data_IF_923491026242
#
_entry.id   IF_923491026242
#
_cell.length_a   1.000
_cell.length_b   1.000
_cell.length_c   1.000
_cell.angle_alpha   90.00
_cell.angle_beta   90.00
_cell.angle_gamma   90.00
#
_symmetry.space_group_name_H-M   'P 1'
#
loop_
_entity.id
_entity.type
_entity.pdbx_description
1 polymer ?
#
# COMPACT_ATOMS: atom_id res chain seq x y z
N UNK A 1 13.06 0.18 -0.67
CA UNK A 1 11.80 0.46 -0.20
C UNK A 1 11.12 -0.76 -1.26
N UNK A 2 10.10 -0.73 -0.93
CA UNK A 2 9.00 -1.72 -1.35
C UNK A 2 7.98 -0.45 -2.18
N UNK A 3 7.61 -0.38 -3.36
CA UNK A 3 6.87 0.53 -3.63
C UNK A 3 5.40 0.36 -3.68
N UNK A 4 5.11 -1.35 -3.25
CA UNK A 4 3.32 -1.72 -3.57
C UNK A 4 3.78 -3.01 -2.86
N UNK A 5 3.26 -2.95 -1.40
CA UNK A 5 3.33 -4.09 -1.03
C UNK A 5 2.62 -4.09 0.62
N UNK A 6 1.94 -4.92 0.89
CA UNK A 6 1.22 -4.74 2.79
C UNK A 6 2.35 -6.01 3.76
N UNK A 7 2.39 -6.01 5.11
CA UNK A 7 2.45 -6.54 5.66
C UNK A 7 1.66 -7.95 5.59
N UNK A 8 2.88 -9.29 5.56
CA UNK A 8 2.41 -10.65 5.63
C UNK A 8 1.59 -11.24 7.37
N UNK A 9 2.09 -10.44 8.01
CA UNK A 9 1.86 -10.57 9.75
C UNK A 9 0.04 -9.89 10.17
N UNK A 10 -0.50 -8.98 8.92
CA UNK A 10 -1.90 -8.76 8.88
C UNK A 10 -2.37 -9.65 8.20
N UNK A 11 -2.79 -9.85 6.76
CA UNK A 11 -2.66 -11.07 6.06
C UNK A 11 -1.62 -11.70 5.36
N UNK A 12 -1.55 -13.29 5.72
CA UNK A 12 -1.07 -14.06 5.31
C UNK A 12 -0.68 -14.63 3.50
N UNK A 13 -0.49 -13.50 2.48
CA UNK A 13 -0.44 -13.72 0.89
C UNK A 13 1.32 -13.78 0.81
N UNK A 14 1.61 -14.46 -0.32
CA UNK A 14 2.80 -14.68 -0.74
C UNK A 14 3.38 -13.66 -1.23
N UNK A 15 2.18 -13.06 -1.58
CA UNK A 15 2.56 -11.71 -2.50
C UNK A 15 3.45 -10.60 -1.74
N UNK A 16 2.77 -10.23 0.07
CA UNK A 16 3.01 -9.65 0.92
C UNK A 16 4.63 -9.97 1.68
N UNK A 17 4.86 -9.14 2.34
CA UNK A 17 6.27 -9.16 2.74
C UNK A 17 6.12 -9.46 4.30
N UNK A 18 7.49 -9.58 4.52
CA UNK A 18 7.44 -10.17 6.17
C UNK A 18 8.38 -9.05 7.08
N UNK A 19 7.91 -9.44 8.58
CA UNK A 19 9.08 -8.28 9.12
C UNK A 19 10.05 -8.11 8.66
N UNK A 20 11.17 -8.79 8.54
CA UNK A 20 12.47 -8.87 8.47
C UNK A 20 12.48 -7.84 7.00
N UNK A 21 11.97 -8.62 5.91
CA UNK A 21 11.84 -7.68 4.86
C UNK A 21 11.71 -5.67 5.28
N UNK A 22 10.45 -5.98 5.57
CA UNK A 22 9.84 -4.35 6.40
C UNK A 22 11.41 -3.38 6.61
N UNK A 23 11.60 -4.13 7.93
CA UNK A 23 12.83 -3.50 8.64
C UNK A 23 14.31 -3.27 7.99
N UNK A 24 14.76 -3.93 7.18
CA UNK A 24 15.88 -4.42 5.92
C UNK A 24 15.37 -3.23 4.94
N UNK A 25 14.08 -2.84 4.75
CA UNK A 25 14.03 -1.74 3.62
C UNK A 25 14.11 -0.30 4.34
N UNK A 26 13.69 -0.25 5.63
CA UNK A 26 13.59 0.91 5.94
C UNK A 26 15.31 1.29 6.95
N UNK A 27 15.85 0.41 7.29
CA UNK A 27 17.45 0.37 7.46
C UNK A 27 18.04 0.92 6.21
N UNK A 28 17.74 0.64 4.98
CA UNK A 28 18.30 1.45 4.33
C UNK A 28 17.99 3.19 3.72
N UNK A 29 17.42 3.56 4.40
CA UNK A 29 16.21 4.57 3.91
C UNK A 29 15.02 4.90 3.18
N UNK A 30 14.80 3.43 3.20
CA UNK A 30 13.26 3.44 2.55
C UNK A 30 12.60 3.39 2.81
N UNK A 31 11.40 2.75 2.54
CA UNK A 31 9.53 2.81 2.60
C UNK A 31 9.00 1.53 2.25
N UNK A 32 7.89 1.35 3.22
CA UNK A 32 6.82 0.21 2.13
C UNK A 32 5.42 1.09 1.99
N UNK A 33 5.34 1.06 0.62
CA UNK A 33 4.23 1.61 -0.20
C UNK A 33 2.31 0.54 0.29
N UNK A 34 1.29 1.05 0.73
CA UNK A 34 0.44 0.15 1.04
C UNK A 34 -0.47 -0.07 -0.60
N UNK A 35 -0.30 -0.98 -0.62
CA UNK A 35 -0.92 -2.02 -1.46
C UNK A 35 -2.86 -2.31 -1.83
N UNK A 36 -3.32 -1.78 -2.52
CA UNK A 36 -4.67 -1.99 -2.54
C UNK A 36 -5.13 -2.87 -3.77
N UNK A 37 -4.01 -3.99 -4.20
CA UNK A 37 -4.60 -4.91 -5.41
C UNK A 37 -5.46 -5.74 -4.16
N UNK A 38 -7.01 -5.99 -4.97
CA UNK A 38 -7.82 -6.75 -4.05
C UNK A 38 -7.53 -8.28 -3.34
N UNK A 39 -6.91 -9.26 -4.39
CA UNK A 39 -6.40 -10.40 -3.61
C UNK A 39 -5.08 -10.30 -2.73
N UNK A 40 -4.35 -8.99 -2.42
CA UNK A 40 -2.79 -8.82 -1.54
C UNK A 40 -3.81 -8.24 -0.19
N UNK A 41 -4.81 -7.59 -0.45
CA UNK A 41 -5.74 -7.31 1.11
C UNK A 41 -6.32 -7.45 1.94
N UNK A 42 -7.44 -8.53 1.62
CA UNK A 42 -8.50 -9.43 2.26
C UNK A 42 -9.31 -10.08 0.95
N UNK A 43 -9.81 -11.38 1.88
CA UNK A 43 -11.13 -11.85 1.20
C UNK A 43 -12.27 -10.99 1.02
N UNK A 44 -12.14 -9.83 1.86
CA UNK A 44 -13.69 -8.53 2.02
C UNK A 44 -12.43 -7.04 2.14
N UNK A 45 -11.93 -6.74 0.95
CA UNK A 45 -11.19 -5.64 1.11
C UNK A 45 -12.11 -4.59 1.22
N UNK A 46 -10.83 -3.78 2.31
CA UNK A 46 -11.94 -1.93 2.62
C UNK A 46 -10.92 -1.12 3.00
N UNK A 47 -11.24 0.14 2.87
CA UNK A 47 -10.41 1.25 3.34
C UNK A 47 -9.90 0.86 5.03
N UNK A 48 -10.67 0.59 5.61
CA UNK A 48 -10.46 0.01 6.98
C UNK A 48 -9.69 -0.88 7.20
N UNK A 49 -9.82 -1.95 5.80
CA UNK A 49 -8.34 -3.09 6.27
C UNK A 49 -7.44 -2.27 5.42
N UNK A 50 -7.33 -1.29 5.08
CA UNK A 50 -5.74 -0.56 4.83
C UNK A 50 -5.39 -0.17 6.02
N UNK A 51 -6.38 0.83 6.52
CA UNK A 51 -5.52 1.48 8.08
C UNK A 51 -5.24 0.61 8.99
N UNK A 52 -5.84 -0.74 8.89
CA UNK A 52 -5.14 -1.53 9.80
C UNK A 52 -3.69 -1.99 9.69
N UNK A 53 -3.35 -2.01 7.88
CA UNK A 53 -1.80 -2.07 7.22
C UNK A 53 -1.09 -1.06 7.82
N UNK A 54 -1.80 0.10 7.73
CA UNK A 54 -1.22 1.76 8.05
C UNK A 54 -1.02 1.33 9.60
N UNK A 55 -1.33 1.23 10.54
CA UNK A 55 -1.25 1.11 12.03
C UNK A 55 -0.35 -0.02 12.17
N UNK A 56 -0.43 -1.39 11.80
CA UNK A 56 0.61 -2.52 12.22
C UNK A 56 2.12 -1.69 11.24
N UNK A 57 2.06 -1.25 10.19
CA UNK A 57 3.54 -0.17 10.15
C UNK A 57 3.88 0.51 11.06
N UNK A 58 3.03 1.33 11.52
CA UNK A 58 3.38 2.47 12.47
C UNK A 58 3.82 2.08 13.51
N UNK A 59 3.11 1.36 14.31
CA UNK A 59 3.73 0.12 15.03
C UNK A 59 4.97 -0.68 15.08
N UNK A 60 5.40 -0.57 13.72
CA UNK A 60 6.45 -1.85 13.56
C UNK A 60 7.82 -0.75 13.06
N UNK A 61 7.81 -0.10 12.10
CA UNK A 61 8.97 0.94 11.81
C UNK A 61 8.82 2.94 11.76
N UNK A 62 6.87 2.91 12.06
CA UNK A 62 6.73 4.88 12.37
C UNK A 62 6.07 4.98 11.10
N UNK A 63 5.13 6.13 11.18
CA UNK A 63 4.27 6.41 9.77
C UNK A 63 5.27 7.14 9.24
N UNK A 64 6.58 7.82 9.06
CA UNK A 64 7.00 8.20 8.33
C UNK A 64 8.07 7.23 7.11
N UNK A 65 7.71 5.94 7.64
CA UNK A 65 8.58 4.86 6.74
C UNK A 65 7.10 4.55 5.56
N UNK A 66 5.92 4.73 5.70
CA UNK A 66 4.47 4.44 5.08
C UNK A 66 4.56 5.26 3.81
N UNK A 67 4.27 4.74 2.68
CA UNK A 67 3.89 6.01 1.15
C UNK A 67 2.21 4.88 1.23
N UNK A 68 2.16 5.46 -0.24
CA UNK A 68 0.55 4.95 -0.95
C UNK A 68 1.89 4.25 -2.49
N UNK A 69 1.20 2.79 -3.00
CA UNK A 69 1.51 2.21 -3.75
C UNK A 69 0.14 1.06 -3.95
N UNK A 70 -0.73 2.05 -4.52
CA UNK A 70 -2.23 1.07 -4.33
C UNK A 70 -2.44 0.51 -5.92
N UNK A 71 -1.93 0.58 -6.68
CA UNK A 71 -2.01 -0.77 -8.09
C UNK A 71 -2.91 -0.53 -8.84
N UNK A 72 -3.51 0.54 -9.23
CA UNK A 72 -5.01 0.54 -9.81
C UNK A 72 -4.71 0.15 -11.28
N UNK A 73 -5.38 -0.22 -11.85
CA UNK A 73 -5.14 -1.47 -12.86
C UNK A 73 -6.51 -1.94 -13.94
N UNK A 74 -7.38 -1.39 -13.48
CA UNK A 74 -8.72 -1.73 -13.85
C UNK A 74 -8.70 -0.53 -14.89
N UNK A 75 -8.19 0.28 -15.54
CA UNK A 75 -8.62 0.93 -16.37
C UNK A 75 -7.21 0.42 -17.79
N UNK A 76 -6.68 -0.49 -17.35
CA UNK A 76 -5.61 -1.34 -18.55
C UNK A 76 -6.38 -2.42 -19.71
N UNK A 77 -5.52 -2.25 -20.48
CA UNK A 77 -5.88 -3.07 -21.82
C UNK A 77 -5.62 -4.50 -21.51
N UNK A 78 -7.15 -5.29 -21.89
CA UNK A 78 -6.79 -6.94 -21.30
C UNK A 78 -5.45 -7.63 -21.75
N UNK A 79 -4.64 -7.03 -22.89
CA UNK A 79 -3.26 -7.64 -23.53
C UNK A 79 -2.53 -6.95 -22.97
N UNK A 80 -2.45 -5.80 -21.72
CA UNK A 80 -1.38 -5.57 -20.86
C UNK A 80 -1.68 -6.33 -19.46
N UNK A 81 -2.67 -7.25 -19.13
CA UNK A 81 -3.27 -8.09 -18.08
C UNK A 81 -3.16 -9.07 -18.38
N UNK A 82 -2.42 -9.53 -19.47
CA UNK A 82 -2.47 -11.29 -20.08
C UNK A 82 -1.22 -11.69 -18.85
N UNK A 83 -0.46 -11.28 -18.22
CA UNK A 83 0.63 -12.21 -18.05
C UNK A 83 0.46 -12.22 -16.20
N UNK A 84 -0.99 -11.36 -15.60
CA UNK A 84 -1.43 -11.72 -14.59
C UNK A 84 -2.31 -12.75 -13.85
N UNK A 85 -2.88 -13.16 -15.32
CA UNK A 85 -4.07 -14.12 -15.71
C UNK A 85 -3.07 -15.45 -15.80
N UNK A 86 -1.98 -15.56 -16.12
CA UNK A 86 -1.33 -16.75 -15.87
C UNK A 86 -0.53 -16.64 -15.06
N UNK A 87 -0.63 -15.79 -13.57
CA UNK A 87 -0.29 -15.76 -12.32
C UNK A 87 -0.86 -16.60 -11.50
N UNK A 88 -0.96 -17.59 -10.70
CA UNK A 88 -1.63 -18.40 -9.28
C UNK A 88 -2.31 -17.54 -8.34
N UNK A 89 -1.18 -15.85 -8.32
CA UNK A 89 -2.13 -15.69 -7.45
C UNK A 89 -2.88 -13.98 -7.81
N UNK A 90 -3.04 -14.24 -8.67
CA UNK A 90 -3.87 -12.78 -9.25
C UNK A 90 -5.44 -13.93 -9.41
N UNK A 91 -6.59 -13.29 -9.13
CA UNK A 91 -7.66 -13.47 -9.83
C UNK A 91 -8.36 -12.49 -10.97
N UNK A 92 -9.21 -13.65 -11.93
CA UNK A 92 -9.61 -12.60 -13.23
C UNK A 92 -10.21 -11.75 -13.30
N UNK A 93 -10.42 -10.67 -13.77
CA UNK A 93 -11.13 -9.43 -13.71
C UNK A 93 -12.46 -9.12 -14.10
N UNK A 94 -13.20 -8.76 -13.10
CA UNK A 94 -12.92 -7.33 -12.80
C UNK A 94 -12.50 -7.58 -11.12
N UNK A 95 -11.43 -6.92 -11.40
CA UNK A 95 -10.65 -6.55 -10.10
C UNK A 95 -11.62 -5.60 -9.07
N UNK A 96 -12.14 -6.14 -7.59
CA UNK A 96 -12.81 -5.63 -6.96
C UNK A 96 -11.97 -4.82 -5.87
N UNK A 97 -11.57 -3.84 -6.38
CA UNK A 97 -10.39 -2.89 -5.31
C UNK A 97 -11.51 -2.33 -3.93
N UNK A 98 -10.75 -2.44 -2.95
CA UNK A 98 -11.29 -2.04 -1.49
C UNK A 98 -12.52 -1.11 -1.54
N UNK A 99 -13.42 -1.48 -0.60
CA UNK A 99 -15.03 -0.66 -0.41
C UNK A 99 -14.25 0.51 0.40
N UNK A 100 -14.71 1.84 -0.42
CA UNK A 100 -14.31 3.11 -0.03
C UNK A 100 -13.39 3.68 -0.92
N UNK A 101 -12.17 2.63 -1.22
CA UNK A 101 -10.96 3.17 -2.07
C UNK A 101 -11.22 1.89 -4.01
N UNK A 102 -12.19 2.16 -4.69
CA UNK A 102 -12.39 1.79 -5.82
C UNK A 102 -11.42 2.41 -6.96
N UNK A 103 -11.07 3.67 -6.63
CA UNK A 103 -10.27 4.37 -7.52
C UNK A 103 -9.26 5.39 -7.02
N UNK A 104 -8.79 6.18 -7.53
CA UNK A 104 -7.94 7.10 -7.52
C UNK A 104 -9.06 7.98 -7.11
N UNK A 105 -9.69 8.29 -7.53
CA UNK A 105 -10.32 9.61 -6.78
C UNK A 105 -11.26 9.42 -5.25
N UNK A 106 -11.18 8.00 -4.84
CA UNK A 106 -11.71 7.66 -3.34
C UNK A 106 -10.36 7.47 -2.62
N UNK A 107 -8.88 7.90 -3.00
CA UNK A 107 -7.88 8.46 -2.43
C UNK A 107 -8.26 9.54 -1.08
N UNK A 108 -9.36 10.50 -0.62
CA UNK A 108 -9.67 11.20 -0.01
C UNK A 108 -10.25 10.21 1.40
N UNK A 109 -10.89 9.10 1.05
CA UNK A 109 -11.48 8.15 1.89
C UNK A 109 -10.24 7.20 2.91
N UNK A 110 -9.40 7.28 2.31
CA UNK A 110 -8.32 6.27 3.15
C UNK A 110 -7.50 7.43 4.10
N UNK A 111 -7.57 9.05 3.55
CA UNK A 111 -6.79 10.03 4.54
C UNK A 111 -7.95 10.37 5.66
N UNK A 112 -8.57 10.15 5.05
CA UNK A 112 -10.27 10.58 6.24
C UNK A 112 -10.36 9.16 7.31
N UNK A 113 -9.91 8.08 6.99
CA UNK A 113 -10.07 7.07 7.70
C UNK A 113 -8.87 7.02 8.61
N UNK A 114 -7.76 7.05 8.26
CA UNK A 114 -6.13 7.26 9.02
C UNK A 114 -6.66 8.67 10.17
N UNK A 115 -7.07 9.79 9.80
CA UNK A 115 -7.41 10.89 10.62
C UNK A 115 -8.59 10.66 11.84
N UNK A 116 -9.48 9.82 11.41
CA UNK A 116 -10.32 9.00 12.25
C UNK A 116 -9.60 7.96 13.21
N UNK A 117 -8.80 7.43 13.23
CA UNK A 117 -8.21 6.48 13.54
C UNK A 117 -6.85 7.33 14.63
N UNK A 118 -6.80 8.20 14.33
CA UNK A 118 -5.68 9.34 15.32
C UNK A 118 -4.44 9.23 15.00
N UNK A 119 -3.98 9.02 13.39
CA UNK A 119 -3.42 9.87 12.46
C UNK A 119 -3.05 11.35 12.53
N UNK A 120 -2.18 12.08 13.20
CA UNK A 120 -1.91 13.78 12.76
C UNK A 120 -2.26 14.14 11.72
N UNK A 121 -2.72 15.17 11.35
CA UNK A 121 -2.15 15.72 9.81
C UNK A 121 -0.76 15.27 9.14
N UNK A 122 -0.23 15.85 10.14
CA UNK A 122 1.39 15.50 9.48
C UNK A 122 1.83 13.80 8.91
N UNK A 123 1.72 12.68 9.93
CA UNK A 123 1.46 11.65 9.65
C UNK A 123 0.79 11.46 7.90
N UNK A 124 -0.41 11.82 8.09
CA UNK A 124 -1.52 11.73 6.88
C UNK A 124 -0.57 12.89 5.85
N UNK A 125 0.01 13.53 5.99
CA UNK A 125 0.00 14.13 4.39
C UNK A 125 1.53 13.09 4.27
N UNK A 126 2.91 13.13 5.63
CA UNK A 126 3.65 12.13 4.88
C UNK A 126 3.30 10.79 4.16
N UNK A 127 2.05 10.05 4.90
CA UNK A 127 2.01 8.75 3.91
C UNK A 127 1.33 9.07 2.86
N UNK A 128 0.76 10.16 2.44
CA UNK A 128 -0.28 10.57 1.03
C UNK A 128 1.05 11.19 -0.02
N UNK A 129 2.45 11.26 0.62
CA UNK A 129 3.33 11.84 -0.14
C UNK A 129 4.55 12.27 0.36
N UNK A 130 4.57 13.12 1.18
CA UNK A 130 5.91 13.82 1.50
C UNK A 130 6.63 12.34 2.46
N UNK A 131 6.55 11.43 2.39
CA UNK A 131 7.54 10.28 2.97
C UNK A 131 8.27 9.90 1.28
N UNK A 132 7.44 9.57 0.59
CA UNK A 132 8.17 9.48 -0.87
C UNK A 132 8.95 10.56 -1.29
N UNK A 133 8.70 11.70 -1.20
CA UNK A 133 9.82 12.56 -1.73
C UNK A 133 10.87 12.77 -0.68
N UNK A 134 10.73 12.51 0.40
CA UNK A 134 11.83 12.39 1.08
C UNK A 134 13.07 11.14 0.33
N UNK A 135 12.01 10.39 0.20
CA UNK A 135 13.28 9.43 -0.33
C UNK A 135 13.40 9.30 -2.47
N UNK A 136 12.95 10.29 -2.71
CA UNK A 136 13.35 10.62 -4.07
C UNK A 136 14.42 11.66 -3.79
N UNK A 137 14.47 12.67 -2.95
CA UNK A 137 15.37 13.40 -2.67
C UNK A 137 16.95 12.68 -2.29
N UNK A 138 16.67 11.58 -1.48
CA UNK A 138 18.08 11.16 -0.92
C UNK A 138 18.92 9.79 -2.00
N UNK A 139 17.60 9.57 -3.27
CA UNK A 139 17.90 9.23 -3.87
C UNK A 139 18.73 9.84 -5.36
N UNK A 140 18.33 11.18 -5.91
CA UNK A 140 18.06 11.94 -7.07
C UNK A 140 19.58 13.01 -6.97
N UNK A 141 19.59 13.76 -5.41
CA UNK A 141 21.05 14.66 -5.50
C UNK A 141 22.28 13.75 -5.53
N UNK A 142 22.63 13.08 -6.63
CA UNK A 142 23.52 12.27 -6.96
C UNK A 142 24.33 13.20 -8.12
#
# INVERSE_FOLDING_TARGET
MFSYSNPRAVHDHPRNISDEQIKAAIETGGTVGINAYPDFVDNSPSVEKLVEYVEYLDDLVGAENITLGLDFVDNLPAEELQSLKENPYYSDPPYQYPEGLRSAADVPNLAKSLLNHGFTESEVWGIMGDNLLRVYESVWEN
#
